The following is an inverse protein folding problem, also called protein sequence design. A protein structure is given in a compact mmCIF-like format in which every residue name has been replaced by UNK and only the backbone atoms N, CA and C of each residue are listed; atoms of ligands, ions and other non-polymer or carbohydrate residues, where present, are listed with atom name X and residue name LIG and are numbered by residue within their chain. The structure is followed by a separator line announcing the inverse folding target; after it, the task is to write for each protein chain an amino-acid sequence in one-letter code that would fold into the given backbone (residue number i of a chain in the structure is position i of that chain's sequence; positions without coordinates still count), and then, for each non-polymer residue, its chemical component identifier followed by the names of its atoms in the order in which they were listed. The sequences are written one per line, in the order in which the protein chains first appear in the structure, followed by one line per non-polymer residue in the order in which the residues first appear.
data_IF_944881059652
#
_entry.id   IF_944881059652
#
_cell.length_a   1.000
_cell.length_b   1.000
_cell.length_c   1.000
_cell.angle_alpha   90.00
_cell.angle_beta   90.00
_cell.angle_gamma   90.00
#
_symmetry.space_group_name_H-M   'P 1'
#
loop_
_entity.id
_entity.type
_entity.pdbx_description
1 polymer ?
#
# COMPACT_ATOMS: atom_id res chain seq x y z
N UNK A 1 -16.69 8.74 -15.80
CA UNK A 1 -15.41 7.84 -15.69
C UNK A 1 -16.29 6.73 -16.19
N UNK A 2 -15.57 5.87 -17.07
CA UNK A 2 -16.62 4.28 -17.51
C UNK A 2 -16.18 3.04 -16.05
N UNK A 3 -17.55 2.74 -16.28
CA UNK A 3 -17.49 1.40 -14.71
C UNK A 3 -16.41 0.46 -14.58
N UNK A 4 -16.03 0.11 -16.11
CA UNK A 4 -14.75 -0.38 -16.34
C UNK A 4 -13.49 0.09 -15.72
N UNK A 5 -13.46 1.74 -15.94
CA UNK A 5 -12.20 2.30 -15.10
C UNK A 5 -12.15 2.19 -13.64
N UNK A 6 -13.57 2.56 -13.27
CA UNK A 6 -13.37 2.16 -11.77
C UNK A 6 -13.36 0.90 -10.99
N UNK A 7 -13.58 0.11 -11.80
CA UNK A 7 -13.11 -1.40 -11.53
C UNK A 7 -11.80 -2.03 -11.60
N UNK A 8 -10.77 -1.66 -12.41
CA UNK A 8 -9.46 -1.68 -12.56
C UNK A 8 -8.54 -0.93 -11.41
N UNK A 9 -9.38 0.57 -10.72
CA UNK A 9 -8.74 1.13 -9.66
C UNK A 9 -8.71 0.63 -8.68
N UNK A 10 -10.44 -0.08 -8.46
CA UNK A 10 -10.00 -0.62 -7.32
C UNK A 10 -9.63 -2.26 -7.21
N UNK A 11 -9.67 -2.48 -8.40
CA UNK A 11 -8.73 -3.97 -8.21
C UNK A 11 -6.90 -3.58 -7.47
N UNK A 12 -6.96 -2.49 -8.39
CA UNK A 12 -5.53 -2.06 -7.98
C UNK A 12 -5.04 -1.73 -6.57
N UNK A 13 -5.97 -0.79 -5.73
CA UNK A 13 -6.44 -0.85 -4.20
C UNK A 13 -6.20 -2.05 -3.68
N UNK A 14 -7.52 -3.33 -3.64
CA UNK A 14 -7.06 -3.80 -3.38
C UNK A 14 -5.98 -5.05 -3.24
N UNK A 15 -5.14 -4.89 -4.42
CA UNK A 15 -4.01 -5.66 -4.60
C UNK A 15 -2.73 -5.17 -3.52
N UNK A 16 -2.89 -4.09 -3.75
CA UNK A 16 -1.86 -2.92 -2.59
C UNK A 16 -1.99 -3.35 -1.36
N UNK A 17 -3.36 -3.59 -1.26
CA UNK A 17 -3.73 -3.37 0.27
C UNK A 17 -3.38 -5.00 0.64
N UNK A 18 -3.20 -5.85 -0.02
CA UNK A 18 -3.12 -6.92 0.30
C UNK A 18 -1.66 -7.46 0.48
N UNK A 19 -0.66 -6.55 -0.37
CA UNK A 19 0.93 -6.63 -0.26
C UNK A 19 0.88 -5.85 1.00
N UNK A 20 0.12 -4.81 1.37
CA UNK A 20 1.00 -3.93 2.32
C UNK A 20 0.75 -5.04 3.69
N UNK A 21 -0.78 -5.27 3.66
CA UNK A 21 -0.85 -6.22 4.83
C UNK A 21 0.36 -7.20 5.50
N UNK A 22 0.77 -8.36 4.12
CA UNK A 22 1.70 -9.14 4.12
C UNK A 22 3.11 -8.73 4.37
N UNK A 23 3.09 -7.40 4.18
CA UNK A 23 4.09 -7.13 5.35
C UNK A 23 4.26 -6.49 6.31
N UNK A 24 3.25 -5.90 6.61
CA UNK A 24 3.20 -4.92 8.09
C UNK A 24 3.09 -6.96 8.51
N UNK A 25 2.07 -8.05 8.42
CA UNK A 25 2.73 -8.81 9.08
C UNK A 25 4.31 -9.45 9.49
N UNK A 26 4.51 -9.69 8.06
CA UNK A 26 5.78 -10.04 7.99
C UNK A 26 6.84 -9.49 9.53
N UNK A 27 6.79 -7.96 8.98
CA UNK A 27 7.44 -6.96 10.03
C UNK A 27 7.06 -7.26 11.30
N UNK A 28 5.63 -7.25 11.85
CA UNK A 28 5.43 -7.07 13.48
C UNK A 28 5.95 -8.54 13.45
N UNK A 29 6.16 -9.73 13.23
CA UNK A 29 6.36 -10.96 13.19
C UNK A 29 8.02 -11.17 14.00
N UNK A 30 8.60 -10.50 12.94
CA UNK A 30 10.29 -10.68 12.84
C UNK A 30 11.28 -8.90 13.67
N UNK A 31 10.65 -8.02 13.33
CA UNK A 31 11.31 -7.26 14.12
C UNK A 31 12.65 -6.48 13.40
N UNK A 32 13.58 -6.88 14.20
CA UNK A 32 14.95 -6.71 13.84
C UNK A 32 15.63 -7.68 12.73
N UNK A 33 14.34 -8.76 13.15
CA UNK A 33 14.85 -9.93 11.70
C UNK A 33 14.06 -9.92 10.43
N UNK A 34 13.76 -8.61 10.12
CA UNK A 34 12.86 -8.62 8.81
C UNK A 34 13.52 -8.81 7.76
N UNK A 35 12.97 -9.33 7.17
CA UNK A 35 14.13 -9.77 5.45
C UNK A 35 13.69 -8.64 4.89
N UNK A 36 14.43 -7.47 4.76
CA UNK A 36 14.03 -5.99 3.57
C UNK A 36 14.00 -6.68 2.16
N UNK A 37 14.81 -7.55 1.78
CA UNK A 37 14.48 -8.16 0.37
C UNK A 37 13.68 -8.56 0.05
N UNK A 38 12.68 -9.23 1.08
CA UNK A 38 12.02 -9.79 0.39
C UNK A 38 10.50 -8.79 0.45
N UNK A 39 10.66 -7.52 1.42
CA UNK A 39 9.83 -6.76 1.66
C UNK A 39 9.84 -5.90 0.58
N UNK A 40 10.57 -5.41 0.01
CA UNK A 40 10.67 -4.75 -1.22
C UNK A 40 10.07 -5.11 -2.71
N UNK A 41 10.57 -6.48 -3.13
CA UNK A 41 9.80 -7.55 -3.74
C UNK A 41 8.49 -7.33 -3.55
N UNK A 42 7.91 -7.87 -2.29
CA UNK A 42 6.71 -8.23 -2.94
C UNK A 42 5.84 -6.44 -1.91
N UNK A 43 6.20 -5.34 -1.91
CA UNK A 43 5.80 -3.74 -2.60
C UNK A 43 6.01 -3.64 -4.17
N UNK A 44 6.86 -4.09 -5.11
CA UNK A 44 7.24 -3.55 -6.43
C UNK A 44 5.60 -3.13 -6.85
N UNK A 45 5.01 -4.13 -7.17
CA UNK A 45 3.52 -3.77 -7.57
C UNK A 45 3.35 -2.19 -7.12
N UNK A 46 2.99 -2.13 -5.51
CA UNK A 46 2.57 -0.88 -5.19
C UNK A 46 3.28 0.14 -5.57
N UNK A 47 5.00 -0.05 -5.32
CA UNK A 47 5.33 1.28 -5.48
C UNK A 47 5.10 1.81 -7.01
N UNK A 48 5.44 0.80 -8.04
CA UNK A 48 4.83 0.66 -9.38
C UNK A 48 3.90 1.76 -9.92
N UNK A 49 2.82 1.37 -9.30
CA UNK A 49 1.12 2.01 -9.24
C UNK A 49 1.43 3.36 -8.54
N UNK A 50 1.68 3.64 -7.08
CA UNK A 50 1.53 4.67 -6.49
C UNK A 50 2.18 5.74 -6.13
N UNK A 51 4.02 5.39 -6.37
CA UNK A 51 4.59 6.17 -6.37
C UNK A 51 4.72 8.09 -7.12
N UNK A 52 3.48 8.23 -8.16
CA UNK A 52 3.26 9.08 -8.84
C UNK A 52 1.74 9.64 -8.16
N UNK A 53 1.60 9.23 -7.50
CA UNK A 53 -0.37 9.27 -6.69
C UNK A 53 0.39 10.15 -5.97
N UNK A 54 -0.25 11.43 -5.39
CA UNK A 54 -0.01 12.55 -4.53
C UNK A 54 0.11 11.97 -3.28
N UNK A 55 -1.19 11.20 -2.76
CA UNK A 55 -1.44 11.31 -1.62
C UNK A 55 -0.10 9.80 -1.14
N UNK A 56 0.23 9.22 -1.61
CA UNK A 56 1.02 8.82 -1.53
C UNK A 56 2.50 8.64 -1.61
N UNK A 57 2.72 9.32 -2.68
CA UNK A 57 4.01 10.07 -3.08
C UNK A 57 5.44 10.24 -1.60
N UNK A 58 4.74 10.39 -0.52
CA UNK A 58 5.85 11.13 0.88
C UNK A 58 5.77 9.23 1.35
N UNK A 59 5.03 8.54 1.46
CA UNK A 59 4.96 7.09 2.06
C UNK A 59 5.81 6.35 1.12
N UNK A 60 5.26 5.71 -0.50
CA UNK A 60 5.97 5.71 -1.09
C UNK A 60 8.27 5.66 -1.20
N UNK A 61 8.38 7.29 -1.11
CA UNK A 61 9.80 7.42 -0.56
C UNK A 61 10.32 6.96 1.08
N UNK A 62 9.17 7.25 2.01
CA UNK A 62 9.81 6.93 3.25
C UNK A 62 9.76 5.30 3.51
N UNK A 63 9.08 4.96 3.13
CA UNK A 63 9.10 3.41 2.61
C UNK A 63 10.57 2.51 2.01
N UNK A 64 10.67 3.22 0.72
CA UNK A 64 11.97 3.61 0.39
C UNK A 64 13.32 3.04 0.95
N UNK A 65 13.12 4.59 1.57
CA UNK A 65 14.27 5.18 2.79
C UNK A 65 14.07 4.18 3.86
N UNK A 66 13.37 3.80 4.34
CA UNK A 66 13.45 2.88 5.41
C UNK A 66 13.97 1.49 5.08
N UNK A 67 13.71 0.81 3.61
CA UNK A 67 14.23 -0.30 3.13
C UNK A 67 15.83 0.24 2.77
N UNK A 68 16.25 1.14 2.52
CA UNK A 68 18.16 1.25 2.03
C UNK A 68 18.42 1.23 3.69
N UNK A 69 17.79 1.76 4.50
CA UNK A 69 18.95 1.74 5.94
C UNK A 69 18.29 1.03 7.08
N UNK A 70 17.37 0.06 6.43
CA UNK A 70 17.05 -1.62 6.92
C UNK A 70 16.53 -0.86 8.05
N UNK A 71 15.29 -0.19 8.34
CA UNK A 71 14.49 0.46 9.52
C UNK A 71 13.34 0.17 9.46
N UNK A 72 13.26 -0.92 10.50
CA UNK A 72 11.69 -1.97 10.19
C UNK A 72 10.46 -0.73 10.95
N UNK A 73 10.77 0.13 11.83
CA UNK A 73 9.49 0.64 12.45
C UNK A 73 9.23 1.90 11.06
N UNK A 74 10.46 2.77 10.38
CA UNK A 74 9.77 3.49 9.43
C UNK A 74 9.36 2.93 8.69
N UNK A 75 9.71 1.68 8.04
CA UNK A 75 8.74 0.67 6.94
C UNK A 75 7.69 0.57 7.53
N UNK A 76 7.59 0.20 8.79
CA UNK A 76 6.23 -0.43 9.43
C UNK A 76 5.12 0.73 9.41
N UNK A 77 5.30 2.33 9.54
CA UNK A 77 4.51 3.16 10.47
C UNK A 77 4.13 3.86 9.10
N UNK A 78 4.58 3.58 7.50
CA UNK A 78 4.23 3.61 6.41
C UNK A 78 3.25 2.99 5.67
N UNK A 79 3.66 1.93 6.09
CA UNK A 79 3.03 0.85 5.40
C UNK A 79 1.05 0.83 6.22
N UNK A 80 1.43 1.32 7.51
CA UNK A 80 0.27 1.62 8.45
C UNK A 80 -0.79 2.46 7.77
N UNK A 81 0.23 3.90 7.52
CA UNK A 81 -0.41 4.89 6.95
C UNK A 81 -1.08 4.51 5.18
N UNK A 82 -0.52 4.15 4.56
CA UNK A 82 -0.54 3.80 3.11
C UNK A 82 -1.91 2.85 2.98
N UNK A 83 -2.05 1.75 4.58
CA UNK A 83 -3.16 0.68 4.46
C UNK A 83 -4.62 1.57 5.02
N UNK A 84 -4.11 2.89 5.86
CA UNK A 84 -5.42 3.48 6.49
C UNK A 84 -5.97 4.10 5.20
N UNK A 85 -5.06 4.65 4.02
CA UNK A 85 -5.51 5.39 2.82
C UNK A 85 -6.27 4.87 1.37
N UNK A 86 -5.93 3.62 1.75
CA UNK A 86 -6.35 3.25 0.48
C UNK A 86 -7.29 2.00 1.25
N UNK A 87 -7.92 2.06 2.86
CA UNK A 87 -9.21 1.54 3.20
C UNK A 87 -10.33 2.56 2.73
N UNK A 88 -9.90 3.97 2.78
CA UNK A 88 -10.63 4.93 3.35
C UNK A 88 -11.88 4.98 1.58
N UNK A 89 -10.30 4.65 0.54
CA UNK A 89 -10.62 4.63 -1.09
C UNK A 89 -11.49 3.60 -1.20
N UNK A 90 -10.94 2.32 -0.96
CA UNK A 90 -11.98 0.95 -1.17
C UNK A 90 -13.34 1.92 -0.67
N UNK A 91 -13.54 2.36 0.90
CA UNK A 91 -14.61 2.54 1.19
C UNK A 91 -15.47 3.67 0.30
N UNK A 92 -15.10 4.70 -0.13
CA UNK A 92 -15.38 5.59 -1.09
C UNK A 92 -15.87 5.16 -2.57
N UNK A 93 -15.11 4.22 -2.90
CA UNK A 93 -15.55 3.12 -4.48
C UNK A 93 -17.17 2.55 -4.39
N UNK A 94 -16.78 1.93 -3.03
CA UNK A 94 -18.03 1.33 -2.90
C UNK A 94 -19.36 1.87 -2.89
N UNK A 95 -19.23 3.00 -1.85
CA UNK A 95 -20.41 3.91 -1.39
C UNK A 95 -20.83 4.79 -2.90
N UNK A 96 -19.71 5.33 -3.60
CA UNK A 96 -20.14 5.62 -5.11
C UNK A 96 -20.53 4.67 -6.14
N UNK A 97 -20.56 2.91 -5.77
CA UNK A 97 -21.10 2.04 -6.74
C UNK A 97 -22.53 1.82 -6.09
N UNK A 98 -23.13 1.83 -4.97
CA UNK A 98 -24.15 2.26 -4.34
C UNK A 98 -25.07 3.00 -4.65
N UNK A 99 -24.51 4.32 -4.98
CA UNK A 99 -24.93 5.44 -5.74
C UNK A 99 -25.28 5.10 -6.78
N UNK A 100 -24.97 4.51 -7.55
CA UNK A 100 -25.14 3.95 -8.83
C UNK A 100 -26.30 2.97 -9.11
N UNK A 101 -26.55 2.53 -7.76
CA UNK A 101 -28.07 1.67 -8.36
C UNK A 101 -29.43 2.27 -7.84
#
# INVERSE_FOLDING_TARGET
MSTTKKFYELQDLILAKVSLEKVKLHIEERKDRTIFKWVRKELTGFFRKFSNVEEFRELVNNINKGLEEENYEVVLENIKRSLDIISEEIEKFYQDLQKMQ
#
